data_IF_253095536937
#
_entry.id   IF_253095536937
#
_cell.length_a   1.000
_cell.length_b   1.000
_cell.length_c   1.000
_cell.angle_alpha   90.00
_cell.angle_beta   90.00
_cell.angle_gamma   90.00
#
_symmetry.space_group_name_H-M   'P 1'
#
loop_
_entity.id
_entity.type
_entity.pdbx_description
1 polymer ?
#
# COMPACT_ATOMS: atom_id res chain seq x y z
N UNK A 1 -12.59 23.98 -18.25
CA UNK A 1 -12.03 23.59 -16.69
C UNK A 1 -11.23 21.93 -16.82
N UNK A 2 -10.05 22.00 -17.70
CA UNK A 2 -9.76 20.73 -17.46
C UNK A 2 -9.48 19.89 -16.20
N UNK A 3 -10.36 18.78 -15.84
CA UNK A 3 -10.31 17.91 -14.85
C UNK A 3 -8.97 17.24 -15.00
N UNK A 4 -8.75 17.29 -14.38
CA UNK A 4 -7.18 16.30 -13.77
C UNK A 4 -7.48 15.00 -13.23
N UNK A 5 -6.77 14.06 -14.07
CA UNK A 5 -7.01 12.79 -13.36
C UNK A 5 -6.00 12.27 -12.53
N UNK A 6 -6.55 12.06 -11.11
CA UNK A 6 -5.27 11.39 -9.79
C UNK A 6 -5.20 10.01 -10.24
N UNK A 7 -3.70 10.20 -9.49
CA UNK A 7 -3.17 8.92 -10.16
C UNK A 7 -2.37 8.18 -8.38
N UNK A 8 -2.62 6.85 -8.50
CA UNK A 8 -2.43 6.06 -6.99
C UNK A 8 -1.85 4.77 -7.73
N UNK A 9 -1.21 4.25 -6.71
CA UNK A 9 -0.41 3.15 -6.74
C UNK A 9 -0.46 2.09 -5.52
N UNK A 10 -0.30 0.88 -5.82
CA UNK A 10 -0.32 -0.79 -4.96
C UNK A 10 0.79 -0.47 -4.45
N UNK A 11 0.67 -0.46 -2.84
CA UNK A 11 1.88 -1.05 -2.28
C UNK A 11 2.23 -2.46 -2.07
N UNK A 12 3.60 -2.35 -2.43
CA UNK A 12 4.02 -4.36 -2.67
C UNK A 12 3.49 -4.76 -1.66
N UNK A 13 2.55 -5.60 -1.23
CA UNK A 13 2.22 -6.59 -0.57
C UNK A 13 2.57 -8.20 -0.40
N UNK A 14 3.09 -8.37 -1.82
CA UNK A 14 3.78 -10.01 -2.33
C UNK A 14 4.84 -9.99 -2.75
N UNK A 15 5.47 -11.36 -2.37
CA UNK A 15 6.69 -11.36 -2.58
C UNK A 15 6.75 -12.76 -3.05
N UNK A 16 6.79 -13.05 -4.59
CA UNK A 16 6.93 -14.46 -5.50
C UNK A 16 8.14 -15.30 -5.12
N UNK A 17 9.23 -14.39 -4.47
CA UNK A 17 10.34 -15.41 -4.12
C UNK A 17 10.11 -15.74 -2.69
N UNK A 18 8.96 -15.03 -1.38
CA UNK A 18 8.92 -15.59 0.04
C UNK A 18 9.72 -14.46 1.02
N UNK A 19 10.90 -14.10 0.16
CA UNK A 19 11.48 -13.43 1.30
C UNK A 19 10.81 -11.74 1.31
N UNK A 20 10.40 -11.26 2.17
CA UNK A 20 10.09 -10.14 2.20
C UNK A 20 11.27 -9.27 2.52
N UNK A 21 11.12 -8.14 1.39
CA UNK A 21 11.98 -6.65 1.52
C UNK A 21 10.80 -5.50 1.81
N UNK A 22 11.13 -5.43 3.13
CA UNK A 22 10.83 -3.61 3.56
C UNK A 22 11.62 -2.59 3.00
N UNK A 23 12.76 -2.94 2.69
CA UNK A 23 13.39 -1.67 1.65
C UNK A 23 13.30 -1.34 1.05
N UNK A 24 12.68 -2.50 0.02
CA UNK A 24 12.08 -2.07 -1.40
C UNK A 24 10.84 -1.72 -1.27
N UNK A 25 9.63 -1.74 0.12
CA UNK A 25 8.82 -0.70 0.14
C UNK A 25 8.93 0.92 0.92
N UNK A 26 9.64 0.79 1.45
CA UNK A 26 10.22 1.90 1.59
C UNK A 26 11.10 3.09 0.87
N UNK A 27 11.61 2.58 -0.55
CA UNK A 27 11.88 2.68 -1.62
C UNK A 27 10.80 3.10 -2.94
N UNK A 28 10.14 2.15 -2.45
CA UNK A 28 8.74 2.24 -3.51
C UNK A 28 8.18 3.45 -3.06
N UNK A 29 7.49 3.52 -2.03
CA UNK A 29 6.60 4.64 -1.46
C UNK A 29 6.80 5.79 -1.20
N UNK A 30 8.86 5.95 -1.19
CA UNK A 30 9.66 7.25 -1.59
C UNK A 30 9.48 8.16 -2.80
N UNK A 31 9.68 6.64 -3.47
CA UNK A 31 9.54 7.18 -5.05
C UNK A 31 8.43 7.30 -5.93
N UNK A 32 7.27 6.87 -5.02
CA UNK A 32 5.80 7.23 -5.09
C UNK A 32 5.64 8.71 -4.53
N UNK A 33 5.98 9.00 -3.62
CA UNK A 33 5.78 10.61 -3.07
C UNK A 33 6.27 12.01 -3.91
N UNK A 34 7.60 10.81 -3.86
CA UNK A 34 8.81 12.07 -4.58
C UNK A 34 8.36 12.68 -6.15
N UNK A 35 7.35 11.26 -7.32
CA UNK A 35 6.97 11.99 -8.13
C UNK A 35 5.36 12.37 -8.50
N UNK A 36 4.68 12.65 -6.71
CA UNK A 36 3.40 13.21 -6.83
C UNK A 36 2.14 12.37 -7.00
N UNK A 37 2.26 10.79 -6.79
CA UNK A 37 1.04 10.17 -6.56
C UNK A 37 -0.02 10.76 -5.38
N UNK A 38 -0.99 10.96 -5.86
CA UNK A 38 -2.44 11.28 -4.97
C UNK A 38 -2.21 9.96 -3.23
N UNK A 39 -2.07 8.93 -4.21
CA UNK A 39 -2.27 8.16 -2.66
C UNK A 39 -1.64 6.50 -3.11
N UNK A 40 -1.28 5.79 -1.69
CA UNK A 40 -0.88 4.24 -1.99
C UNK A 40 -1.94 3.56 -1.13
N UNK A 41 -2.28 2.47 -2.02
CA UNK A 41 -3.14 1.82 -1.33
C UNK A 41 -2.98 0.04 -0.98
N UNK A 42 -3.13 -0.70 0.02
CA UNK A 42 -3.09 -1.56 0.52
C UNK A 42 -4.85 -2.17 -0.23
N UNK A 43 -4.55 -3.91 -0.19
CA UNK A 43 -6.02 -4.74 -0.58
C UNK A 43 -5.58 -5.85 0.53
N UNK A 44 -7.02 -6.20 1.10
CA UNK A 44 -7.27 -7.01 1.74
C UNK A 44 -7.28 -8.52 0.90
N UNK A 45 -6.68 -9.24 1.69
CA UNK A 45 -6.48 -10.82 1.55
C UNK A 45 -6.78 -11.60 2.75
N UNK A 46 -7.63 -11.99 2.67
CA UNK A 46 -8.01 -12.64 4.06
C UNK A 46 -8.26 -13.96 3.56
N UNK A 47 -8.92 -14.48 2.55
CA UNK A 47 -8.97 -15.82 2.07
C UNK A 47 -7.88 -15.57 0.82
N UNK A 48 -7.34 -16.79 0.60
CA UNK A 48 -6.83 -16.99 -0.49
C UNK A 48 -5.25 -17.33 0.03
N UNK A 49 -3.94 -18.41 -0.89
CA UNK A 49 -3.01 -19.09 -0.84
C UNK A 49 -1.51 -18.13 -0.92
N UNK A 50 -1.79 -16.89 -1.57
CA UNK A 50 -1.17 -16.00 -2.06
C UNK A 50 -0.23 -15.43 -0.66
N UNK A 51 0.97 -15.32 -0.17
CA UNK A 51 1.30 -14.91 1.22
C UNK A 51 1.18 -13.28 0.87
N UNK A 52 0.95 -12.75 1.51
CA UNK A 52 0.94 -11.27 1.72
C UNK A 52 1.22 -10.42 2.83
N UNK A 53 1.73 -9.24 2.78
CA UNK A 53 1.56 -9.03 4.18
C UNK A 53 0.17 -8.23 4.72
N UNK A 54 0.30 -8.57 6.02
CA UNK A 54 -0.93 -7.24 6.54
C UNK A 54 -1.24 -5.96 6.32
N UNK A 55 -2.83 -5.90 5.80
CA UNK A 55 -2.81 -4.53 5.42
C UNK A 55 -3.02 -3.04 6.19
N UNK A 56 -2.71 -3.42 7.64
CA UNK A 56 -3.43 -2.36 8.53
C UNK A 56 -1.49 -1.97 9.06
N UNK A 57 -1.11 -3.19 9.46
CA UNK A 57 0.53 -2.87 9.83
C UNK A 57 1.26 -2.09 8.48
N UNK A 58 1.38 -2.67 7.88
CA UNK A 58 1.98 -1.98 5.88
C UNK A 58 1.05 -1.01 6.45
N UNK A 59 -0.25 -0.40 6.23
CA UNK A 59 -0.22 1.16 6.29
C UNK A 59 0.22 2.15 7.11
N UNK A 60 0.29 1.35 8.71
CA UNK A 60 0.92 1.80 9.91
C UNK A 60 2.82 2.09 9.21
N UNK A 61 3.34 1.00 8.72
CA UNK A 61 4.63 0.82 8.22
C UNK A 61 4.53 2.26 7.40
N UNK A 62 3.67 2.20 6.74
CA UNK A 62 3.99 3.51 5.44
C UNK A 62 3.91 5.04 5.73
N UNK A 63 2.93 4.88 6.65
CA UNK A 63 2.87 6.18 7.26
C UNK A 63 4.13 6.71 8.54
N UNK A 64 5.14 5.62 8.58
CA UNK A 64 6.25 6.12 9.11
C UNK A 64 6.84 6.52 8.19
N UNK A 65 7.10 6.50 7.18
CA UNK A 65 7.83 6.62 6.03
C UNK A 65 7.40 7.68 5.12
N UNK A 66 6.21 7.91 5.16
CA UNK A 66 6.17 8.68 4.13
C UNK A 66 5.20 10.33 4.72
N UNK A 67 5.58 11.37 4.21
CA UNK A 67 5.19 12.33 4.88
C UNK A 67 4.03 13.45 4.20
N UNK A 68 3.23 13.08 2.86
CA UNK A 68 2.32 13.77 2.19
C UNK A 68 1.40 12.87 1.33
N UNK A 69 1.97 11.80 1.28
CA UNK A 69 1.36 10.46 0.09
C UNK A 69 0.38 9.90 1.23
N UNK A 70 -1.31 10.32 0.30
CA UNK A 70 -2.48 9.82 1.19
C UNK A 70 -2.24 8.21 1.31
N UNK A 71 -2.75 7.15 2.06
CA UNK A 71 -2.77 6.07 2.78
C UNK A 71 -4.30 5.49 2.71
N UNK A 72 -4.34 4.81 1.79
CA UNK A 72 -5.53 3.69 1.52
C UNK A 72 -5.43 2.17 2.15
N UNK A 73 -6.89 1.71 1.69
CA UNK A 73 -7.18 0.50 1.50
C UNK A 73 -8.59 0.07 0.62
N UNK A 74 -8.45 -0.72 -0.17
CA UNK A 74 -9.08 -1.26 -0.96
C UNK A 74 -9.40 -3.03 -1.17
N UNK A 75 -9.69 -3.25 -0.44
CA UNK A 75 -10.73 -2.82 0.37
C UNK A 75 -10.30 -3.33 2.10
N UNK A 76 -10.87 -2.63 3.11
CA UNK A 76 -11.05 -4.14 4.44
C UNK A 76 -12.40 -4.40 4.03
N UNK A 77 -12.77 -5.39 5.11
CA UNK A 77 -13.42 -6.68 4.88
C UNK A 77 -13.83 -6.91 6.46
N UNK A 78 -14.52 -5.27 7.05
CA UNK A 78 -14.95 -5.04 8.27
C UNK A 78 -15.63 -6.35 9.38
N UNK A 79 -16.17 -6.93 8.29
CA UNK A 79 -17.25 -8.33 8.40
C UNK A 79 -16.31 -9.54 8.87
N UNK A 80 -14.96 -9.18 8.79
CA UNK A 80 -13.74 -10.41 9.05
C UNK A 80 -12.92 -10.05 10.00
N UNK A 81 -13.17 -8.95 10.63
CA UNK A 81 -12.36 -8.08 11.80
C UNK A 81 -12.91 -7.89 12.78
N UNK A 82 -11.92 -7.52 14.04
CA UNK A 82 -12.68 -7.38 15.68
C UNK A 82 -12.23 -6.43 16.10
#
# INVERSE_FOLDING_TARGET
MTSRVRLAVGIPQTFPGGVVDLQKVRAFLGRAEALGFESAWVVEQILGSLPSLEPVQLLTRAAGITTRIRLGSAVLLTALRS
#
